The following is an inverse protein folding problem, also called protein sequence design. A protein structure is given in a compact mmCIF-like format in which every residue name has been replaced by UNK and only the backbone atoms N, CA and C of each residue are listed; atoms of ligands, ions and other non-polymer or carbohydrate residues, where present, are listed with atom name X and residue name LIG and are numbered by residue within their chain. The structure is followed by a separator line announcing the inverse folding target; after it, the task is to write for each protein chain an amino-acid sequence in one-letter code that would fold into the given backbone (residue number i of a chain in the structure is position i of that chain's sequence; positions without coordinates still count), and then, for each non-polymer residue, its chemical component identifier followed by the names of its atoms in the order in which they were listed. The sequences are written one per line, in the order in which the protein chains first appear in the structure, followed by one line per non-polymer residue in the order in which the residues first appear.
data_IF_471917827752
#
_entry.id   IF_471917827752
#
_cell.length_a   1.000
_cell.length_b   1.000
_cell.length_c   1.000
_cell.angle_alpha   90.00
_cell.angle_beta   90.00
_cell.angle_gamma   90.00
#
_symmetry.space_group_name_H-M   'P 1'
#
loop_
_entity.id
_entity.type
_entity.pdbx_description
1 polymer ?
#
# COMPACT_ATOMS: atom_id res chain seq x y z
N UNK A 1 -1.23 20.72 -16.25
CA UNK A 1 0.06 20.11 -16.84
C UNK A 1 0.07 18.85 -17.26
N UNK A 2 0.31 17.97 -18.35
CA UNK A 2 0.37 16.52 -18.16
C UNK A 2 1.72 15.86 -17.66
N UNK A 3 3.02 16.87 -17.77
CA UNK A 3 4.05 16.21 -17.07
C UNK A 3 4.20 16.62 -15.52
N UNK A 4 4.35 17.71 -15.16
CA UNK A 4 3.49 17.83 -13.85
C UNK A 4 2.64 17.13 -12.98
N UNK A 5 1.78 16.36 -14.01
CA UNK A 5 0.72 15.77 -13.41
C UNK A 5 1.43 14.12 -13.13
N UNK A 6 1.90 13.71 -14.30
CA UNK A 6 2.80 12.11 -14.78
C UNK A 6 3.72 12.57 -13.48
N UNK A 7 4.79 13.09 -13.11
CA UNK A 7 5.93 13.32 -12.31
C UNK A 7 5.38 12.88 -10.72
N UNK A 8 4.10 14.26 -10.71
CA UNK A 8 3.62 13.91 -9.41
C UNK A 8 2.93 12.22 -9.08
N UNK A 9 2.39 11.78 -9.96
CA UNK A 9 1.68 10.30 -9.97
C UNK A 9 2.56 9.24 -9.77
N UNK A 10 3.87 9.25 -10.64
CA UNK A 10 5.42 8.38 -10.46
C UNK A 10 5.83 9.08 -8.62
N UNK A 11 5.86 9.90 -7.90
CA UNK A 11 6.08 9.98 -6.73
C UNK A 11 5.50 8.92 -5.87
N UNK A 12 3.92 9.37 -6.05
CA UNK A 12 2.59 8.22 -5.39
C UNK A 12 3.28 6.86 -5.19
N UNK A 13 3.34 6.08 -6.83
CA UNK A 13 3.69 5.09 -6.98
C UNK A 13 4.87 4.80 -6.65
N UNK A 14 6.47 5.17 -6.29
CA UNK A 14 7.61 5.18 -5.84
C UNK A 14 7.25 4.76 -4.39
N UNK A 15 6.24 6.04 -4.22
CA UNK A 15 6.69 5.86 -2.04
C UNK A 15 5.83 4.70 -1.47
N UNK A 16 4.35 4.74 -2.42
CA UNK A 16 3.43 3.16 -1.69
C UNK A 16 4.05 1.91 -2.32
N UNK A 17 5.15 1.89 -3.04
CA UNK A 17 6.09 0.34 -3.46
C UNK A 17 6.58 0.64 -2.65
N UNK A 18 7.71 1.26 -2.16
CA UNK A 18 8.85 1.58 -0.97
C UNK A 18 7.87 1.07 0.76
N UNK A 19 6.61 1.82 0.88
CA UNK A 19 6.08 1.56 2.47
C UNK A 19 5.77 -0.19 2.09
N UNK A 20 5.10 -0.77 1.30
CA UNK A 20 4.70 -1.97 0.81
C UNK A 20 5.94 -3.00 1.14
N UNK A 21 7.16 -2.72 0.39
CA UNK A 21 8.18 -3.48 0.71
C UNK A 21 8.52 -3.67 1.84
N UNK A 22 9.41 -2.27 2.85
CA UNK A 22 9.35 -2.13 3.58
C UNK A 22 8.34 -2.99 4.93
N UNK A 23 7.31 -3.27 4.71
CA UNK A 23 6.04 -3.85 5.63
C UNK A 23 6.45 -5.61 5.51
N UNK A 24 6.36 -6.16 4.44
CA UNK A 24 6.22 -6.74 3.87
C UNK A 24 7.61 -7.81 4.04
N UNK A 25 9.14 -6.73 4.09
CA UNK A 25 10.63 -7.48 4.36
C UNK A 25 10.77 -7.60 5.46
N UNK A 26 10.40 -6.45 6.46
CA UNK A 26 10.61 -6.23 8.13
C UNK A 26 9.66 -6.27 8.64
N UNK A 27 8.44 -5.48 8.60
CA UNK A 27 7.47 -5.16 9.70
C UNK A 27 6.60 -6.95 9.66
N UNK A 28 5.97 -6.91 8.38
CA UNK A 28 5.02 -7.89 8.63
C UNK A 28 5.60 -9.49 9.14
N UNK A 29 7.05 -9.95 8.75
CA UNK A 29 7.56 -10.75 9.35
C UNK A 29 7.75 -10.67 11.14
N UNK A 30 8.22 -9.72 11.49
CA UNK A 30 8.25 -9.50 12.93
C UNK A 30 6.97 -9.45 13.93
N UNK A 31 5.88 -8.88 12.90
CA UNK A 31 4.34 -9.41 13.75
C UNK A 31 4.09 -10.22 13.32
N UNK A 32 4.09 -10.83 12.76
CA UNK A 32 3.59 -12.63 12.50
C UNK A 32 4.27 -13.43 13.15
N UNK A 33 5.58 -13.34 13.39
CA UNK A 33 6.05 -14.02 14.55
C UNK A 33 5.98 -14.18 16.14
N UNK A 34 4.97 -13.42 16.01
CA UNK A 34 4.31 -12.85 17.41
C UNK A 34 3.02 -13.04 17.42
N UNK A 35 2.13 -12.54 16.61
CA UNK A 35 0.73 -12.36 16.27
C UNK A 35 0.23 -13.81 15.34
N UNK A 36 -0.64 -14.47 16.27
CA UNK A 36 -1.16 -15.78 15.97
C UNK A 36 -2.45 -15.33 15.02
N UNK A 37 -2.48 -14.70 14.50
CA UNK A 37 -3.32 -14.33 13.01
C UNK A 37 -3.32 -14.04 11.83
N UNK A 38 -3.23 -15.09 11.08
CA UNK A 38 -2.48 -15.34 10.06
C UNK A 38 -3.76 -15.11 8.86
N UNK A 39 -5.49 -15.07 9.32
CA UNK A 39 -6.14 -14.14 8.58
C UNK A 39 -5.72 -12.65 8.19
N UNK A 40 -5.89 -12.15 9.07
CA UNK A 40 -5.53 -10.39 9.36
C UNK A 40 -4.11 -10.33 8.29
N UNK A 41 -3.21 -11.02 8.74
CA UNK A 41 -1.80 -11.07 7.85
C UNK A 41 -1.74 -10.99 6.67
N UNK A 42 -2.59 -12.33 6.03
CA UNK A 42 -3.12 -12.89 4.96
C UNK A 42 -4.32 -11.88 3.96
N UNK A 43 -4.78 -10.92 4.66
CA UNK A 43 -5.46 -9.71 4.16
C UNK A 43 -5.04 -9.00 3.51
N UNK A 44 -4.35 -8.45 4.28
CA UNK A 44 -3.25 -6.90 4.45
C UNK A 44 -1.98 -7.03 3.06
N UNK A 45 -1.41 -9.01 3.12
CA UNK A 45 -0.88 -9.16 2.07
C UNK A 45 -1.74 -8.92 0.39
N UNK A 46 -2.71 -9.16 0.58
CA UNK A 46 -3.67 -9.41 -0.45
C UNK A 46 -3.93 -8.30 -1.00
N UNK A 47 -4.20 -7.13 0.26
CA UNK A 47 -4.28 -5.87 -0.36
C UNK A 47 -2.92 -5.53 -1.14
N UNK A 48 -1.86 -5.50 -0.64
CA UNK A 48 -1.08 -5.10 -0.98
C UNK A 48 -0.24 -5.49 -2.32
N UNK A 49 -0.54 -6.59 -2.89
CA UNK A 49 -0.92 -7.36 -3.89
C UNK A 49 -1.89 -6.39 -5.12
N UNK A 50 -3.05 -6.18 -4.73
CA UNK A 50 -4.31 -5.48 -4.87
C UNK A 50 -3.09 -3.95 -5.53
N UNK A 51 -3.05 -3.46 -4.52
CA UNK A 51 -2.37 -1.92 -4.60
C UNK A 51 -0.81 -1.79 -5.91
N UNK A 52 -0.47 -2.95 -5.77
CA UNK A 52 1.35 -3.05 -6.04
C UNK A 52 0.56 -3.27 -7.76
N UNK A 53 -0.30 -4.45 -7.99
CA UNK A 53 -0.79 -4.41 -9.60
C UNK A 53 -1.81 -3.24 -9.93
N UNK A 54 -2.05 -2.50 -9.31
CA UNK A 54 -2.46 -0.85 -9.71
C UNK A 54 -1.95 -0.12 -10.06
N UNK A 55 -0.76 0.12 -9.08
CA UNK A 55 0.52 1.00 -9.18
C UNK A 55 1.52 0.82 -10.31
N UNK A 56 1.48 -0.48 -10.83
CA UNK A 56 2.16 -1.47 -12.37
C UNK A 56 1.66 -0.81 -13.71
N UNK A 57 -0.06 -0.81 -13.68
CA UNK A 57 -1.37 -0.06 -14.47
C UNK A 57 -1.19 1.40 -14.58
N UNK A 58 -0.69 1.80 -13.45
CA UNK A 58 -0.86 3.53 -13.54
C UNK A 58 0.39 4.26 -14.03
N UNK A 59 1.33 3.28 -13.83
CA UNK A 59 2.86 3.89 -14.23
C UNK A 59 2.78 3.47 -15.53
N UNK A 60 2.08 2.76 -16.35
CA UNK A 60 2.17 2.92 -17.90
C UNK A 60 1.16 4.00 -19.05
N UNK A 61 0.77 4.67 -17.69
CA UNK A 61 -0.48 6.10 -18.37
C UNK A 61 0.56 6.69 -18.52
N UNK A 62 0.17 8.25 -19.29
CA UNK A 62 0.72 9.05 -19.70
C UNK A 62 -0.13 10.06 -18.91
N UNK A 63 0.36 11.41 -18.98
CA UNK A 63 -0.13 12.51 -17.93
C UNK A 63 -1.57 12.98 -17.72
N UNK A 64 -1.77 12.99 -19.34
CA UNK A 64 -3.14 13.05 -20.10
C UNK A 64 -3.93 12.14 -20.55
N UNK A 65 -3.31 11.08 -20.10
CA UNK A 65 -4.17 9.59 -20.18
C UNK A 65 -5.81 9.87 -19.33
N UNK A 66 -6.79 9.85 -19.74
CA UNK A 66 -8.33 10.00 -19.11
C UNK A 66 -8.58 8.64 -17.92
N UNK A 67 -7.71 7.98 -17.98
CA UNK A 67 -7.84 6.81 -17.00
C UNK A 67 -6.53 7.42 -15.76
N UNK A 68 -5.79 8.04 -16.29
CA UNK A 68 -4.74 8.78 -15.15
C UNK A 68 -5.26 8.66 -13.49
N UNK A 69 -6.51 9.85 -13.70
CA UNK A 69 -6.56 10.42 -11.91
C UNK A 69 -7.93 9.31 -11.26
N UNK A 70 -8.77 8.06 -12.67
CA UNK A 70 -9.42 7.43 -12.01
C UNK A 70 -8.67 6.48 -11.60
N UNK A 71 -7.92 5.79 -12.04
CA UNK A 71 -7.13 5.43 -11.30
C UNK A 71 -6.20 5.22 -10.02
N UNK A 72 -5.46 6.48 -9.87
CA UNK A 72 -4.77 7.18 -8.71
C UNK A 72 -6.31 7.06 -7.29
N UNK A 73 -7.51 7.42 -8.13
CA UNK A 73 -8.30 7.61 -7.06
C UNK A 73 -8.97 6.46 -6.31
N UNK A 74 -8.86 5.35 -7.14
CA UNK A 74 -8.95 3.57 -6.79
C UNK A 74 -7.84 3.51 -5.69
N UNK A 75 -6.60 3.74 -6.44
CA UNK A 75 -5.61 3.56 -5.72
C UNK A 75 -5.60 4.18 -4.33
N UNK A 76 -5.92 5.20 -4.19
CA UNK A 76 -5.80 6.29 -3.19
C UNK A 76 -7.03 5.26 -2.14
N UNK A 77 -8.47 4.96 -2.33
CA UNK A 77 -8.95 4.05 -1.66
C UNK A 77 -8.72 2.83 -1.19
N UNK A 78 -7.81 1.92 -1.93
CA UNK A 78 -7.32 0.64 -1.45
C UNK A 78 -6.02 1.08 -0.94
N UNK A 79 -5.69 2.26 -0.46
CA UNK A 79 -4.07 2.33 0.41
C UNK A 79 -5.40 3.09 1.66
N UNK A 80 -6.23 3.80 1.91
CA UNK A 80 -6.92 4.02 2.41
C UNK A 80 -7.42 2.80 3.72
N UNK A 81 -8.32 1.98 2.68
CA UNK A 81 -8.67 0.55 3.24
C UNK A 81 -7.37 0.26 4.15
N UNK A 82 -6.58 -0.31 3.39
CA UNK A 82 -5.34 -1.14 4.12
C UNK A 82 -4.43 -0.51 5.39
N UNK A 83 -4.33 1.27 5.05
CA UNK A 83 -4.25 1.71 6.37
C UNK A 83 -5.39 1.63 7.58
N UNK A 84 -6.34 1.77 7.53
CA UNK A 84 -7.05 1.93 8.20
C UNK A 84 -7.22 0.26 9.35
N UNK A 85 -7.31 -0.57 8.75
CA UNK A 85 -7.08 -2.14 8.65
C UNK A 85 -5.83 -1.91 9.68
N UNK A 86 -4.32 -1.89 9.35
CA UNK A 86 -3.39 -1.48 9.81
C UNK A 86 -3.12 -0.59 11.10
N UNK A 87 -3.85 0.39 11.22
CA UNK A 87 -3.72 0.94 12.11
C UNK A 87 -4.83 0.30 13.72
N UNK A 88 -5.89 -0.18 13.58
CA UNK A 88 -6.81 -0.49 14.09
C UNK A 88 -6.30 -2.25 14.62
N UNK A 89 -6.25 -3.07 13.89
CA UNK A 89 -5.59 -4.58 13.73
C UNK A 89 -4.30 -4.61 14.33
N UNK A 90 -3.50 -4.42 13.35
CA UNK A 90 -1.86 -4.82 13.34
C UNK A 90 -1.07 -3.84 14.18
N UNK A 91 -1.15 -2.02 14.31
CA UNK A 91 -0.12 -1.76 15.02
C UNK A 91 -0.79 -1.89 16.75
N UNK A 92 -1.84 -2.16 17.19
CA UNK A 92 -2.26 -2.05 18.18
C UNK A 92 -1.67 -3.32 19.05
N UNK A 93 -1.26 -4.60 17.88
CA UNK A 93 -0.59 -5.76 18.26
C UNK A 93 0.80 -5.73 18.07
N UNK A 94 1.11 -4.83 17.24
CA UNK A 94 2.85 -4.54 17.23
C UNK A 94 3.39 -3.90 18.47
N UNK A 95 2.28 -2.74 18.90
CA UNK A 95 2.83 -1.92 20.20
C UNK A 95 2.66 -2.94 21.50
N UNK A 96 2.17 -3.74 21.26
CA UNK A 96 2.09 -4.57 22.61
C UNK A 96 3.05 -5.38 22.81
N UNK A 97 3.82 -6.18 21.53
CA UNK A 97 4.97 -6.29 21.44
C UNK A 97 6.53 -5.62 21.36
N UNK A 98 6.36 -4.31 21.65
CA UNK A 98 7.46 -3.24 21.28
C UNK A 98 8.02 -3.40 19.97
N UNK A 99 6.80 -3.47 18.96
CA UNK A 99 7.79 -3.48 17.38
C UNK A 99 7.30 -2.15 16.75
N UNK A 100 7.30 -1.64 17.29
CA UNK A 100 6.41 -0.25 16.67
C UNK A 100 7.80 0.94 16.47
#
# INVERSE_FOLDING_TARGET
DPNAMREFVATICKDLTMHTKLEEELFYPAVRAKVKDDELMNEALVEHNSAKTLIAEIEKLQGDDPMLKPSVTVLAEYVRHHVREEEREIMPKAKRLKLD
#
